data_IF_816832708574
#
_entry.id   IF_816832708574
#
_cell.length_a   1.000
_cell.length_b   1.000
_cell.length_c   1.000
_cell.angle_alpha   90.00
_cell.angle_beta   90.00
_cell.angle_gamma   90.00
#
_symmetry.space_group_name_H-M   'P 1'
#
loop_
_entity.id
_entity.type
_entity.pdbx_description
1 polymer ?
#
# COMPACT_ATOMS: atom_id res chain seq x y z
N UNK A 1 37.44 -16.46 45.86
CA UNK A 1 36.41 -15.72 46.61
C UNK A 1 36.03 -14.26 46.02
N UNK A 2 36.69 -13.24 46.05
CA UNK A 2 36.40 -12.44 45.67
C UNK A 2 36.15 -11.55 44.46
N UNK A 3 36.04 -12.43 43.58
CA UNK A 3 35.60 -12.04 42.37
C UNK A 3 34.22 -12.63 41.95
N UNK A 4 33.55 -13.09 42.67
CA UNK A 4 32.39 -13.71 43.07
C UNK A 4 31.31 -12.42 43.78
N UNK A 5 31.68 -11.36 44.73
CA UNK A 5 31.52 -10.93 45.27
C UNK A 5 31.36 -9.35 44.25
N UNK A 6 32.16 -9.32 43.31
CA UNK A 6 32.24 -8.01 42.71
C UNK A 6 30.90 -8.23 41.55
N UNK A 7 30.93 -9.71 41.13
CA UNK A 7 29.54 -9.18 39.83
C UNK A 7 28.12 -9.66 40.78
N UNK A 8 28.04 -10.46 41.53
CA UNK A 8 26.61 -9.67 42.65
C UNK A 8 26.51 -8.51 43.23
N UNK A 9 27.72 -7.70 43.44
CA UNK A 9 27.05 -5.89 43.32
C UNK A 9 26.68 -5.21 42.27
N UNK A 10 27.22 -5.94 40.72
CA UNK A 10 26.88 -4.80 39.79
C UNK A 10 25.36 -5.57 39.32
N UNK A 11 24.97 -6.55 39.80
CA UNK A 11 23.77 -6.89 39.73
C UNK A 11 22.48 -6.39 40.29
N UNK A 12 22.81 -5.76 41.21
CA UNK A 12 21.80 -4.61 41.96
C UNK A 12 21.79 -3.39 42.13
N UNK A 13 22.53 -2.75 41.14
CA UNK A 13 22.79 -1.56 40.80
C UNK A 13 22.18 -1.10 39.46
N UNK A 14 21.51 -2.06 38.62
CA UNK A 14 20.85 -1.84 37.52
C UNK A 14 19.15 -2.00 37.52
N UNK A 15 19.25 -2.25 38.93
CA UNK A 15 17.55 -2.39 39.70
C UNK A 15 16.76 -1.50 39.56
N UNK A 16 17.06 -0.01 40.35
CA UNK A 16 16.55 1.27 40.76
C UNK A 16 16.08 2.43 39.85
N UNK A 17 16.15 2.03 38.62
CA UNK A 17 15.79 3.27 37.72
C UNK A 17 14.27 2.93 37.09
N UNK A 18 13.76 1.56 37.59
CA UNK A 18 12.68 1.07 36.49
C UNK A 18 11.57 1.99 37.39
N UNK A 19 11.51 1.87 38.70
CA UNK A 19 10.05 2.59 39.38
C UNK A 19 10.41 4.19 40.14
N UNK A 20 10.88 4.96 39.50
CA UNK A 20 11.33 6.68 39.99
C UNK A 20 9.76 6.98 39.16
N UNK A 21 9.38 8.24 39.87
CA UNK A 21 8.10 8.88 39.29
C UNK A 21 8.44 9.51 38.67
N UNK A 22 7.06 9.60 37.18
CA UNK A 22 8.31 10.23 35.74
C UNK A 22 6.72 10.94 35.35
N UNK A 23 7.13 11.46 34.22
CA UNK A 23 5.76 11.80 33.17
C UNK A 23 6.19 11.03 32.09
N UNK A 24 5.15 10.16 31.42
CA UNK A 24 5.19 9.64 29.88
C UNK A 24 5.11 10.26 28.91
N UNK A 25 5.55 10.44 27.94
CA UNK A 25 5.28 11.21 26.87
C UNK A 25 5.16 10.72 25.82
N UNK A 26 3.50 10.69 24.91
CA UNK A 26 3.39 9.88 24.26
C UNK A 26 3.23 10.86 22.98
N UNK A 27 3.39 10.41 21.31
CA UNK A 27 3.49 11.80 20.24
C UNK A 27 2.22 10.91 19.62
N UNK A 28 1.60 11.68 19.18
CA UNK A 28 -0.06 11.59 17.90
C UNK A 28 0.80 12.00 16.79
N UNK A 29 1.10 11.41 15.68
CA UNK A 29 1.11 12.58 14.39
C UNK A 29 0.56 11.53 13.34
N UNK A 30 -0.14 12.64 12.50
CA UNK A 30 -0.74 12.48 11.31
C UNK A 30 -2.17 11.23 11.95
N UNK A 31 -3.02 10.75 10.50
CA UNK A 31 -4.03 9.96 10.80
C UNK A 31 -4.40 9.92 12.20
N UNK A 32 -5.50 9.47 12.66
CA UNK A 32 -5.50 8.46 14.25
C UNK A 32 -6.61 7.31 13.22
N UNK A 33 -5.73 6.12 13.76
CA UNK A 33 -6.29 5.19 12.96
C UNK A 33 -5.39 4.11 14.49
N UNK A 34 -6.06 2.00 13.92
CA UNK A 34 -5.54 1.57 14.78
C UNK A 34 -4.67 0.78 14.90
N UNK A 35 -3.22 1.43 14.25
CA UNK A 35 -1.84 1.39 15.09
C UNK A 35 -1.94 2.60 16.34
N UNK A 36 -2.57 3.30 15.97
CA UNK A 36 -2.52 4.89 17.25
C UNK A 36 -3.07 3.87 18.37
N UNK A 37 -4.06 3.79 18.25
CA UNK A 37 -5.28 2.73 19.78
C UNK A 37 -3.84 1.91 20.33
N UNK A 38 -3.39 0.84 19.22
CA UNK A 38 -2.87 -0.43 20.09
C UNK A 38 -1.32 0.36 20.85
N UNK A 39 -1.06 1.41 19.94
CA UNK A 39 0.29 2.45 20.36
C UNK A 39 0.01 2.71 21.77
N UNK A 40 -1.58 3.49 22.06
CA UNK A 40 -1.83 3.94 23.26
C UNK A 40 -1.93 3.55 24.40
N UNK A 41 -3.13 1.94 24.15
CA UNK A 41 -3.14 1.15 25.22
C UNK A 41 -1.75 0.60 26.07
N UNK A 42 -0.62 0.32 24.87
CA UNK A 42 0.21 -0.75 25.51
C UNK A 42 1.28 0.33 26.07
N UNK A 43 1.27 1.80 25.53
CA UNK A 43 1.83 2.66 26.05
C UNK A 43 1.86 2.96 27.68
N UNK A 44 0.33 3.16 27.78
CA UNK A 44 -0.47 3.56 28.94
C UNK A 44 -0.09 2.54 30.10
N UNK A 45 -0.28 1.22 29.38
CA UNK A 45 -0.52 0.05 30.43
C UNK A 45 1.30 -0.02 30.46
N UNK A 46 1.76 0.07 30.08
CA UNK A 46 3.91 0.36 29.95
C UNK A 46 4.07 1.54 30.93
N UNK A 47 3.46 2.76 30.73
CA UNK A 47 3.83 4.02 31.81
C UNK A 47 3.25 3.37 33.30
N UNK A 48 2.02 3.03 33.37
CA UNK A 48 1.61 2.55 34.53
C UNK A 48 2.88 1.67 35.68
N UNK A 49 2.65 0.77 34.36
CA UNK A 49 3.74 -0.58 35.19
C UNK A 49 4.99 -0.09 35.40
N UNK A 50 5.60 0.93 35.19
CA UNK A 50 6.80 1.50 35.11
C UNK A 50 6.94 2.91 36.27
N UNK A 51 5.93 3.22 36.45
CA UNK A 51 5.43 4.04 37.85
C UNK A 51 5.33 5.61 37.81
N UNK A 52 4.59 5.62 36.20
CA UNK A 52 4.44 7.18 35.80
C UNK A 52 3.35 8.03 36.43
N UNK A 53 3.54 9.04 36.86
CA UNK A 53 2.18 10.12 37.37
C UNK A 53 1.62 10.60 36.62
N UNK A 54 1.96 10.55 35.61
CA UNK A 54 1.21 11.46 34.79
C UNK A 54 1.16 10.73 33.15
N UNK A 55 0.80 10.97 32.30
CA UNK A 55 0.95 10.42 30.69
C UNK A 55 0.26 11.92 30.25
N UNK A 56 1.54 12.57 29.33
CA UNK A 56 1.16 13.43 28.37
C UNK A 56 1.42 13.02 27.07
N UNK A 57 0.05 13.12 26.38
CA UNK A 57 -0.09 13.16 24.89
C UNK A 57 0.00 14.11 23.95
N UNK A 58 1.23 14.44 23.40
CA UNK A 58 1.27 15.56 22.50
C UNK A 58 0.48 14.98 20.91
N UNK A 59 -0.26 15.74 20.31
CA UNK A 59 -1.28 16.00 19.14
C UNK A 59 -1.10 16.54 18.46
N UNK A 60 -0.47 16.28 16.98
CA UNK A 60 -0.43 17.27 15.84
C UNK A 60 -1.48 15.86 14.87
N UNK A 61 -2.62 16.41 14.47
CA UNK A 61 -3.34 15.19 13.71
C UNK A 61 -4.84 15.86 12.73
N UNK A 62 -4.73 15.52 11.74
CA UNK A 62 -5.77 16.07 10.78
C UNK A 62 -7.56 15.50 11.29
N UNK A 63 -7.21 14.21 12.04
CA UNK A 63 -8.17 13.11 11.89
C UNK A 63 -8.32 11.93 12.30
N UNK A 64 -9.28 11.23 11.88
CA UNK A 64 -9.09 9.90 11.86
C UNK A 64 -10.15 9.05 11.98
N UNK A 65 -10.38 8.24 12.43
CA UNK A 65 -11.55 6.94 12.55
C UNK A 65 -12.56 7.19 13.30
N UNK A 66 -13.59 7.45 13.22
CA UNK A 66 -14.77 7.61 14.46
C UNK A 66 -14.54 6.49 15.54
N UNK A 67 -14.61 5.25 15.22
CA UNK A 67 -14.62 3.81 15.66
C UNK A 67 -13.11 3.83 16.65
N UNK A 68 -12.43 4.07 15.83
CA UNK A 68 -10.85 4.44 16.33
C UNK A 68 -10.80 5.42 17.99
N UNK A 69 -11.36 6.44 17.56
CA UNK A 69 -11.40 7.80 18.47
C UNK A 69 -12.34 7.12 19.47
N UNK A 70 -13.31 6.39 19.54
CA UNK A 70 -14.39 5.90 20.74
C UNK A 70 -13.42 4.98 21.38
N UNK A 71 -12.44 4.44 20.94
CA UNK A 71 -11.69 3.66 21.54
C UNK A 71 -10.77 4.27 22.73
N UNK A 72 -9.63 5.09 21.90
CA UNK A 72 -8.77 5.70 22.27
C UNK A 72 -9.45 6.99 23.51
N UNK A 73 -10.83 7.24 23.47
CA UNK A 73 -11.55 8.21 24.46
C UNK A 73 -12.26 7.10 25.62
N UNK A 74 -12.39 6.16 25.22
CA UNK A 74 -12.61 4.89 26.32
C UNK A 74 -11.54 4.20 27.19
N UNK A 75 -10.03 4.35 26.65
CA UNK A 75 -8.56 4.05 27.26
C UNK A 75 -8.42 5.12 27.98
N UNK A 76 -8.72 7.12 27.50
CA UNK A 76 -8.93 7.51 28.62
C UNK A 76 -9.22 7.62 29.82
N UNK A 77 -10.97 7.41 29.75
CA UNK A 77 -11.64 7.43 30.67
C UNK A 77 -11.25 6.34 31.75
N UNK A 78 -10.71 4.78 31.05
CA UNK A 78 -10.56 4.33 31.70
C UNK A 78 -9.22 4.09 32.54
N UNK A 79 -8.27 4.78 32.52
CA UNK A 79 -7.05 5.46 32.53
C UNK A 79 -6.66 4.95 34.12
N UNK A 80 -6.00 4.09 35.08
CA UNK A 80 -5.73 4.64 36.42
C UNK A 80 -4.61 5.57 36.52
N UNK A 81 -3.90 6.29 35.78
CA UNK A 81 -3.17 7.80 35.79
C UNK A 81 -4.08 8.47 34.82
N UNK A 82 -3.25 9.68 35.47
CA UNK A 82 -3.93 11.15 34.43
C UNK A 82 -3.57 10.83 33.37
N UNK A 83 -4.13 11.58 32.35
CA UNK A 83 -4.18 11.85 31.13
C UNK A 83 -4.25 12.77 30.55
N UNK A 84 -3.50 14.24 29.97
CA UNK A 84 -3.32 15.34 29.72
C UNK A 84 -2.89 15.52 28.11
N UNK A 85 -3.64 15.97 27.28
CA UNK A 85 -3.52 16.05 25.55
C UNK A 85 -3.14 17.43 25.74
N UNK A 86 -2.29 17.38 24.62
CA UNK A 86 -1.30 18.65 24.84
C UNK A 86 -1.15 18.97 22.53
N UNK A 87 -1.86 19.68 22.27
CA UNK A 87 -1.82 20.26 21.10
C UNK A 87 -0.81 21.05 20.45
N UNK A 88 0.21 20.68 20.24
CA UNK A 88 1.71 21.26 20.21
C UNK A 88 2.36 19.93 19.00
N UNK A 89 3.53 20.94 18.23
CA UNK A 89 3.98 22.05 18.44
C UNK A 89 3.05 23.58 18.08
N UNK A 90 3.76 24.27 18.24
CA UNK A 90 3.46 25.44 17.69
C UNK A 90 2.78 25.68 15.79
N UNK A 91 1.96 26.05 15.73
CA UNK A 91 1.05 25.88 14.14
C UNK A 91 0.46 23.94 14.37
N UNK A 92 0.99 23.22 15.46
CA UNK A 92 -0.07 22.16 15.14
C UNK A 92 -1.70 21.81 15.09
N UNK A 93 -2.40 20.95 14.83
CA UNK A 93 -3.71 21.09 15.03
C UNK A 93 -4.44 19.58 15.50
N UNK A 94 -5.32 19.84 16.49
CA UNK A 94 -6.18 18.50 17.34
C UNK A 94 -7.18 18.86 16.08
N UNK A 95 -7.83 17.83 14.66
CA UNK A 95 -8.80 18.42 14.03
C UNK A 95 -9.77 17.13 13.89
N UNK A 96 -10.88 16.79 13.96
CA UNK A 96 -11.71 15.78 13.59
C UNK A 96 -11.53 15.13 14.94
N UNK A 97 -11.00 13.82 14.87
CA UNK A 97 -11.10 12.87 16.15
C UNK A 97 -9.94 13.30 16.90
N UNK A 98 -9.04 14.32 16.75
CA UNK A 98 -8.12 15.27 17.28
C UNK A 98 -9.02 15.60 18.66
N UNK A 99 -10.08 16.40 18.28
CA UNK A 99 -10.83 17.56 18.93
C UNK A 99 -11.80 16.42 19.71
N UNK A 100 -12.10 15.18 19.48
CA UNK A 100 -12.94 14.50 20.42
C UNK A 100 -11.72 14.08 21.35
N UNK A 101 -10.04 13.61 21.53
CA UNK A 101 -8.95 13.34 22.23
C UNK A 101 -9.06 14.35 23.30
N UNK A 102 -8.91 15.47 23.22
CA UNK A 102 -8.84 16.77 23.75
C UNK A 102 -9.80 16.47 24.64
N UNK A 103 -10.98 16.30 24.19
CA UNK A 103 -12.33 16.58 25.24
C UNK A 103 -12.59 15.11 25.94
N UNK A 104 -11.77 14.38 25.67
CA UNK A 104 -11.46 13.10 26.42
C UNK A 104 -10.60 12.60 27.23
N UNK A 105 -9.60 13.80 27.46
CA UNK A 105 -8.79 13.92 28.35
C UNK A 105 -8.88 13.96 29.84
N UNK A 106 -8.16 13.95 30.54
CA UNK A 106 -8.64 15.07 31.91
C UNK A 106 -7.73 16.34 32.26
N UNK A 107 -6.68 16.55 31.56
CA UNK A 107 -5.98 18.03 31.39
C UNK A 107 -6.52 18.20 29.88
N UNK A 108 -6.45 19.10 29.25
CA UNK A 108 -6.70 19.64 27.72
C UNK A 108 -5.89 20.86 27.26
N UNK A 109 -4.70 20.82 27.13
CA UNK A 109 -3.82 21.99 26.79
C UNK A 109 -3.27 22.21 25.28
N UNK A 110 -2.89 23.82 25.08
CA UNK A 110 -2.41 23.47 23.43
C UNK A 110 -1.26 24.39 23.51
N UNK A 111 -0.43 24.49 22.55
CA UNK A 111 0.74 25.26 22.50
C UNK A 111 -0.15 27.13 21.66
N UNK A 112 0.50 28.08 21.39
CA UNK A 112 0.28 28.75 21.14
C UNK A 112 0.43 28.75 19.50
N UNK A 113 -0.33 29.59 19.04
CA UNK A 113 -0.99 29.30 17.70
C UNK A 113 -1.07 27.94 17.12
N UNK A 114 -1.43 26.93 17.79
CA UNK A 114 -2.02 25.80 17.93
C UNK A 114 -3.95 25.98 17.52
N UNK A 115 -4.33 24.78 16.72
CA UNK A 115 -5.90 24.80 16.54
C UNK A 115 -6.87 23.89 16.85
N UNK A 116 -7.86 23.59 16.70
CA UNK A 116 -8.85 22.38 17.83
C UNK A 116 -9.84 22.71 16.80
N UNK A 117 -10.85 21.66 16.32
CA UNK A 117 -12.14 21.53 15.90
C UNK A 117 -12.18 20.87 14.88
N UNK A 118 -13.33 21.70 14.12
CA UNK A 118 -13.92 20.73 12.38
C UNK A 118 -14.10 19.23 12.57
N UNK A 119 -14.86 19.30 13.89
CA UNK A 119 -15.32 17.71 14.19
C UNK A 119 -16.11 16.95 13.49
N UNK A 120 -17.16 17.31 12.19
CA UNK A 120 -18.01 17.17 11.68
C UNK A 120 -17.42 15.80 11.02
N UNK A 121 -18.39 14.72 11.37
CA UNK A 121 -18.24 13.24 10.93
C UNK A 121 -18.64 13.59 9.23
N UNK A 122 -17.17 12.61 8.55
CA UNK A 122 -17.04 12.55 7.21
C UNK A 122 -17.71 11.21 7.32
N UNK A 123 -18.57 10.73 5.97
CA UNK A 123 -18.89 8.95 6.14
C UNK A 123 -17.98 8.35 4.78
N UNK A 124 -17.64 7.19 5.24
CA UNK A 124 -16.99 6.95 4.71
C UNK A 124 -17.54 6.21 3.28
N UNK A 125 -18.31 6.26 2.68
CA UNK A 125 -19.34 5.60 1.47
C UNK A 125 -19.94 6.99 0.58
N UNK A 126 -19.70 6.76 -0.43
CA UNK A 126 -21.03 7.55 -1.40
C UNK A 126 -21.74 8.56 -1.00
N UNK A 127 -22.10 10.00 -1.66
CA UNK A 127 -22.78 10.81 -1.55
C UNK A 127 -24.41 10.81 -1.81
N UNK A 128 -24.79 9.49 -1.42
CA UNK A 128 -25.74 8.77 -1.51
C UNK A 128 -26.65 8.47 -0.29
N UNK A 129 -26.12 9.16 0.80
CA UNK A 129 -26.57 8.52 1.89
C UNK A 129 -27.82 9.42 2.23
N UNK A 130 -29.02 8.76 2.80
CA UNK A 130 -29.85 9.08 3.01
C UNK A 130 -29.61 10.10 3.94
N UNK A 131 -30.56 11.55 4.49
CA UNK A 131 -30.16 12.23 4.84
C UNK A 131 -30.49 12.00 6.75
N UNK A 132 -31.59 11.45 6.34
CA UNK A 132 -31.63 10.75 8.00
C UNK A 132 -30.57 9.53 8.91
N UNK A 133 -29.69 8.93 7.93
CA UNK A 133 -28.71 8.78 8.11
C UNK A 133 -27.30 9.79 9.02
N UNK A 134 -27.46 10.84 7.90
CA UNK A 134 -26.49 11.91 7.99
C UNK A 134 -26.54 12.49 9.46
N UNK A 135 -27.43 12.81 9.70
CA UNK A 135 -28.57 13.25 10.96
C UNK A 135 -27.57 11.93 12.16
N UNK A 136 -28.13 11.06 12.10
CA UNK A 136 -28.44 10.36 13.26
C UNK A 136 -26.49 9.83 13.16
N UNK A 137 -25.65 10.10 12.32
CA UNK A 137 -24.47 9.35 13.15
C UNK A 137 -24.09 11.19 13.42
N UNK A 138 -24.41 11.97 12.87
CA UNK A 138 -24.25 13.57 13.95
C UNK A 138 -24.97 13.91 14.85
N UNK A 139 -25.77 13.30 15.20
CA UNK A 139 -26.19 13.42 16.34
C UNK A 139 -25.83 12.35 17.64
N UNK A 140 -25.10 11.34 16.89
CA UNK A 140 -24.70 10.16 17.96
C UNK A 140 -22.71 10.65 18.27
N UNK A 141 -22.39 11.74 17.15
CA UNK A 141 -21.20 12.27 17.67
C UNK A 141 -21.01 13.75 18.62
N UNK A 142 -22.59 14.11 18.51
CA UNK A 142 -22.90 15.17 19.19
C UNK A 142 -22.65 14.53 20.83
N UNK A 143 -23.51 13.57 20.87
CA UNK A 143 -23.98 13.42 22.38
C UNK A 143 -22.54 12.83 22.97
N UNK A 144 -21.81 12.17 21.94
CA UNK A 144 -20.60 11.61 22.30
C UNK A 144 -19.60 12.39 23.40
N UNK A 145 -19.47 13.42 22.45
CA UNK A 145 -18.55 14.80 22.44
C UNK A 145 -19.28 15.54 23.69
N UNK A 146 -20.45 16.12 23.29
CA UNK A 146 -20.90 16.91 24.77
C UNK A 146 -20.93 15.66 26.34
N UNK A 147 -20.89 14.54 25.82
CA UNK A 147 -20.58 13.43 27.05
C UNK A 147 -19.26 13.52 27.67
N UNK A 148 -18.38 13.59 26.83
CA UNK A 148 -16.63 13.86 27.19
C UNK A 148 -16.61 15.43 27.75
N UNK A 149 -17.39 16.19 27.30
CA UNK A 149 -17.08 17.99 27.37
C UNK A 149 -17.72 17.77 29.15
N UNK A 150 -18.80 17.84 29.37
CA UNK A 150 -20.19 17.52 30.88
C UNK A 150 -18.71 16.51 31.92
N UNK A 151 -18.31 15.84 31.02
CA UNK A 151 -17.41 14.76 32.34
C UNK A 151 -16.39 15.74 32.91
N UNK A 152 -15.69 16.15 31.78
CA UNK A 152 -14.62 17.01 32.14
C UNK A 152 -14.59 18.28 32.31
N UNK A 153 -15.85 18.62 32.59
CA UNK A 153 -15.94 20.40 32.83
C UNK A 153 -15.62 21.69 32.00
N UNK A 154 -15.68 20.80 30.58
CA UNK A 154 -15.44 21.80 29.89
C UNK A 154 -16.78 22.42 28.66
N UNK A 155 -16.46 23.41 27.58
CA UNK A 155 -17.59 23.91 27.14
C UNK A 155 -18.46 22.74 26.13
N UNK A 156 -20.02 22.15 26.36
CA UNK A 156 -20.30 21.54 25.64
C UNK A 156 -21.22 21.89 24.46
N UNK A 157 -21.73 23.57 24.52
CA UNK A 157 -22.06 23.98 23.45
C UNK A 157 -20.89 24.31 22.26
N UNK A 158 -20.30 24.78 22.64
CA UNK A 158 -19.21 24.89 21.47
C UNK A 158 -18.57 23.11 20.58
N UNK A 159 -18.49 22.48 21.58
CA UNK A 159 -17.94 20.55 21.04
C UNK A 159 -19.68 20.67 20.27
N UNK A 160 -20.46 20.59 20.73
CA UNK A 160 -21.65 20.45 19.79
C UNK A 160 -21.28 21.31 18.65
N UNK A 161 -20.84 22.12 18.88
CA UNK A 161 -20.55 23.29 16.98
C UNK A 161 -19.36 23.11 16.20
N UNK A 162 -18.49 22.43 16.75
CA UNK A 162 -17.01 21.61 16.17
C UNK A 162 -17.88 20.67 15.66
N UNK A 163 -19.06 19.65 16.07
CA UNK A 163 -19.73 18.61 15.29
C UNK A 163 -20.32 18.90 14.20
N UNK A 164 -21.55 19.88 14.85
CA UNK A 164 -22.74 20.59 13.50
C UNK A 164 -21.84 21.35 12.52
N UNK A 165 -21.43 22.52 12.73
CA UNK A 165 -20.99 23.49 11.82
C UNK A 165 -19.13 23.76 11.77
N UNK A 166 -18.69 22.78 11.96
CA UNK A 166 -17.32 22.23 11.94
C UNK A 166 -16.06 23.68 12.32
N UNK A 167 -17.02 24.18 13.18
CA UNK A 167 -16.30 25.26 14.32
C UNK A 167 -14.47 24.99 14.43
N UNK A 168 -14.04 26.13 14.66
CA UNK A 168 -12.71 26.13 14.76
C UNK A 168 -12.38 26.80 15.88
N UNK A 169 -11.11 26.77 17.19
CA UNK A 169 -10.90 28.08 17.64
C UNK A 169 -8.99 27.69 17.17
N UNK A 170 -8.84 28.95 17.99
CA UNK A 170 -7.34 28.81 18.27
C UNK A 170 -7.16 28.81 19.64
N UNK A 171 -5.66 28.49 20.10
CA UNK A 171 -5.00 28.44 21.52
C UNK A 171 -5.84 29.19 22.41
N UNK A 172 -5.82 30.70 22.41
CA UNK A 172 -6.47 31.67 23.27
C UNK A 172 -7.94 31.40 23.20
N UNK A 173 -8.32 31.21 21.97
CA UNK A 173 -9.86 31.27 22.05
C UNK A 173 -10.29 30.22 23.02
N UNK A 174 -9.76 28.77 22.68
CA UNK A 174 -10.08 27.98 23.26
C UNK A 174 -9.36 28.13 24.82
N UNK A 175 -9.16 28.49 25.49
CA UNK A 175 -8.95 28.91 27.21
C UNK A 175 -10.11 29.74 27.14
N UNK A 176 -10.37 30.76 26.49
CA UNK A 176 -11.21 31.74 26.89
C UNK A 176 -12.74 31.11 26.81
N UNK A 177 -13.05 30.12 26.02
CA UNK A 177 -14.11 29.89 25.86
C UNK A 177 -14.13 27.93 26.53
N UNK A 178 -13.28 28.21 27.44
CA UNK A 178 -13.28 26.81 28.62
C UNK A 178 -13.33 25.45 27.87
N UNK A 179 -12.72 25.26 26.29
CA UNK A 179 -12.77 23.99 25.49
C UNK A 179 -11.64 23.18 26.18
N UNK A 180 -10.33 24.02 26.09
CA UNK A 180 -8.86 23.89 27.49
C UNK A 180 -8.56 24.49 28.43
N UNK A 181 -8.03 23.56 29.21
CA UNK A 181 -7.43 24.23 30.50
C UNK A 181 -6.41 25.43 30.49
N UNK A 182 -5.14 24.59 29.35
CA UNK A 182 -4.33 25.50 29.43
C UNK A 182 -3.34 26.13 28.17
N UNK A 183 -2.73 27.03 27.72
CA UNK A 183 -1.93 27.64 26.80
C UNK A 183 -0.97 27.38 27.38
N UNK A 184 0.57 26.60 27.23
CA UNK A 184 1.87 26.23 27.29
C UNK A 184 2.36 26.06 26.32
N UNK A 185 3.46 27.18 26.27
CA UNK A 185 4.81 26.74 25.25
C UNK A 185 5.01 25.72 24.99
N UNK A 186 5.93 25.04 26.51
CA UNK A 186 6.14 23.33 25.93
C UNK A 186 5.65 22.54 27.31
N UNK A 187 5.81 21.33 27.11
CA UNK A 187 5.72 20.03 27.65
C UNK A 187 6.06 20.61 29.59
N UNK A 188 7.67 20.93 29.61
CA UNK A 188 7.98 21.56 30.99
C UNK A 188 6.84 22.64 31.36
N UNK A 189 6.58 23.45 30.34
CA UNK A 189 6.21 24.48 30.93
C UNK A 189 4.60 24.28 31.19
N UNK A 190 3.50 23.10 30.56
CA UNK A 190 2.79 23.08 30.82
C UNK A 190 2.62 22.17 32.28
N UNK A 191 3.95 21.44 32.75
CA UNK A 191 3.78 20.32 34.14
C UNK A 191 3.69 21.00 34.91
N UNK A 192 4.59 22.80 35.28
CA UNK A 192 4.61 23.94 35.72
C UNK A 192 3.34 24.60 36.39
N UNK A 193 2.88 24.57 34.72
CA UNK A 193 1.14 25.15 35.24
C UNK A 193 -0.03 24.34 35.55
N UNK A 194 0.22 22.88 35.16
CA UNK A 194 -0.73 22.21 36.09
C UNK A 194 -0.52 21.36 37.97
N UNK A 195 0.54 22.25 37.89
CA UNK A 195 1.38 21.61 39.28
C UNK A 195 0.47 22.04 40.45
N UNK A 196 0.14 21.20 41.11
CA UNK A 196 -1.43 21.36 42.03
C UNK A 196 -2.88 21.40 41.62
N UNK A 197 -2.87 20.90 40.39
CA UNK A 197 -4.14 20.98 39.65
C UNK A 197 -5.03 19.63 39.84
N UNK A 198 -6.19 20.06 40.35
CA UNK A 198 -7.19 18.96 40.72
C UNK A 198 -8.17 18.02 39.62
N UNK A 199 -7.67 16.43 39.54
CA UNK A 199 -8.44 15.92 38.79
C UNK A 199 -8.92 15.21 39.09
N UNK A 200 -10.43 14.40 38.41
CA UNK A 200 -11.01 13.32 39.23
C UNK A 200 -10.64 12.07 38.16
N UNK A 201 -10.21 11.28 38.98
CA UNK A 201 -9.72 9.75 38.42
C UNK A 201 -10.78 8.80 39.23
N UNK A 202 -11.18 7.68 38.27
CA UNK A 202 -12.51 6.64 39.01
C UNK A 202 -12.95 7.27 40.06
N UNK A 203 -13.43 9.09 40.05
CA UNK A 203 -14.37 9.05 41.47
C UNK A 203 -13.53 9.54 42.62
N UNK A 204 -12.30 9.66 42.21
CA UNK A 204 -11.46 9.88 43.46
C UNK A 204 -10.85 11.48 42.71
N UNK A 205 -10.56 12.17 43.84
CA UNK A 205 -9.77 13.46 43.45
C UNK A 205 -8.56 14.00 43.49
N UNK A 206 -7.75 13.90 42.88
CA UNK A 206 -6.12 13.38 42.45
C UNK A 206 -5.62 15.08 42.49
N UNK A 207 -4.88 15.63 43.10
CA UNK A 207 -3.82 16.64 42.89
C UNK A 207 -2.73 16.23 42.53
N UNK A 208 -2.34 16.97 41.34
CA UNK A 208 -1.22 16.72 40.86
C UNK A 208 0.11 16.88 41.47
N UNK A 209 1.36 16.42 41.28
CA UNK A 209 2.73 17.15 41.84
C UNK A 209 3.69 16.49 40.05
N UNK A 210 3.56 17.64 39.60
CA UNK A 210 4.26 17.82 38.18
C UNK A 210 5.63 18.43 38.05
N UNK A 211 6.07 19.50 38.74
CA UNK A 211 7.05 20.73 38.79
C UNK A 211 8.32 19.59 38.90
N UNK A 212 8.81 19.00 39.36
CA UNK A 212 10.31 17.80 39.18
C UNK A 212 10.27 16.39 39.03
N UNK A 213 9.21 16.33 37.80
CA UNK A 213 9.28 15.04 37.25
C UNK A 213 9.80 14.87 36.17
N UNK A 214 10.77 14.05 36.31
CA UNK A 214 11.62 13.42 34.51
C UNK A 214 10.37 13.23 33.86
N UNK A 215 10.77 13.49 32.59
CA UNK A 215 9.58 13.62 31.11
C UNK A 215 10.50 12.27 30.46
N UNK A 216 10.17 11.30 30.24
CA UNK A 216 10.49 10.15 29.51
C UNK A 216 9.42 10.06 28.38
N UNK A 217 10.36 9.76 27.15
CA UNK A 217 9.70 9.43 25.78
C UNK A 217 8.82 7.56 25.47
N UNK A 218 8.30 7.68 25.40
CA UNK A 218 7.62 6.47 24.97
C UNK A 218 7.39 6.73 23.51
N UNK A 219 8.29 6.16 22.90
CA UNK A 219 8.35 6.14 21.35
C UNK A 219 7.71 4.79 20.90
N UNK A 220 6.80 4.69 19.91
CA UNK A 220 6.54 3.75 19.33
C UNK A 220 7.62 2.68 18.96
N UNK A 221 7.10 1.06 19.59
CA UNK A 221 8.28 -0.01 19.12
C UNK A 221 7.79 -0.17 17.78
N UNK A 222 8.96 -1.29 17.44
CA UNK A 222 8.96 -1.95 16.25
C UNK A 222 7.73 -2.60 15.94
N UNK A 223 6.87 -2.98 16.77
CA UNK A 223 5.65 -3.80 16.06
C UNK A 223 4.60 -2.69 15.80
N UNK A 224 4.70 -1.49 16.47
CA UNK A 224 3.27 -0.49 16.15
C UNK A 224 4.04 0.55 15.16
N UNK A 225 5.50 0.37 14.96
CA UNK A 225 6.07 1.03 13.44
C UNK A 225 5.48 0.07 12.07
N UNK A 226 5.77 -1.06 12.21
CA UNK A 226 5.02 -2.19 11.47
C UNK A 226 3.52 -2.02 11.11
N UNK A 227 2.76 -1.99 12.05
CA UNK A 227 1.68 -1.80 12.16
C UNK A 227 1.02 -0.37 11.41
N UNK A 228 1.98 0.60 11.98
CA UNK A 228 1.78 2.20 10.95
C UNK A 228 1.62 1.73 9.74
N UNK A 229 3.42 1.67 9.42
CA UNK A 229 3.24 1.49 8.00
C UNK A 229 2.17 0.71 7.15
N UNK A 230 1.94 -0.69 7.60
CA UNK A 230 0.68 -1.22 7.21
C UNK A 230 -0.65 -0.69 7.24
N UNK A 231 -1.03 0.06 8.08
CA UNK A 231 -2.13 1.24 8.03
C UNK A 231 -1.83 2.15 7.26
N UNK A 232 -0.85 2.50 6.41
CA UNK A 232 -0.72 3.63 5.64
C UNK A 232 -1.26 2.77 4.25
N UNK A 233 -2.34 3.55 3.66
CA UNK A 233 -3.18 3.79 2.38
C UNK A 233 -2.04 3.66 1.45
N UNK A 234 -0.66 4.25 0.86
CA UNK A 234 0.11 4.23 0.09
C UNK A 234 0.74 3.05 0.29
N UNK A 235 1.21 2.36 1.14
CA UNK A 235 1.95 1.35 1.35
C UNK A 235 0.94 0.07 1.01
N UNK A 236 -0.34 0.12 1.40
CA UNK A 236 -1.66 -1.18 1.51
C UNK A 236 -1.42 -1.31 0.02
N UNK A 237 -1.54 -0.27 -0.95
CA UNK A 237 -1.73 -0.23 -2.37
C UNK A 237 -0.57 -0.44 -3.26
N UNK A 238 0.73 -0.15 -2.79
CA UNK A 238 1.83 -0.68 -3.26
C UNK A 238 1.93 -1.98 -3.18
N UNK A 239 1.90 -2.51 -1.85
CA UNK A 239 1.92 -4.18 -1.96
C UNK A 239 1.04 -4.90 -2.33
N UNK A 240 -0.13 -4.07 -2.80
CA UNK A 240 -1.20 -4.94 -3.37
C UNK A 240 -0.82 -5.18 -4.82
N UNK A 241 -0.45 -4.23 -5.04
CA UNK A 241 0.30 -3.76 -6.75
C UNK A 241 1.32 -4.93 -6.95
N UNK A 242 2.14 -4.94 -6.39
CA UNK A 242 3.75 -5.72 -6.00
C UNK A 242 3.29 -6.83 -5.97
N UNK A 243 2.20 -7.55 -5.17
CA UNK A 243 1.77 -8.65 -5.09
C UNK A 243 1.07 -9.28 -6.40
N UNK A 244 0.46 -8.31 -6.96
CA UNK A 244 -0.60 -9.03 -8.70
C UNK A 244 0.36 -9.42 -9.26
N UNK A 245 1.37 -7.96 -9.35
CA UNK A 245 2.27 -7.99 -10.36
C UNK A 245 3.22 -9.20 -10.46
N UNK A 246 3.40 -9.32 -8.83
CA UNK A 246 4.68 -10.52 -8.68
C UNK A 246 4.12 -12.02 -8.99
N UNK A 247 2.87 -12.37 -8.97
CA UNK A 247 2.26 -13.51 -9.05
C UNK A 247 2.21 -13.63 -10.92
N UNK A 248 1.56 -12.53 -11.44
CA UNK A 248 1.42 -12.49 -13.16
C UNK A 248 2.77 -12.76 -14.00
N UNK A 249 4.09 -12.20 -13.04
CA UNK A 249 5.21 -12.29 -13.70
C UNK A 249 5.73 -13.94 -13.54
N UNK A 250 5.37 -14.64 -12.17
CA UNK A 250 5.91 -15.93 -11.90
C UNK A 250 4.58 -16.83 -13.17
N UNK A 251 3.26 -16.49 -13.49
CA UNK A 251 2.68 -17.26 -14.18
C UNK A 251 2.76 -17.08 -15.94
N UNK A 252 3.92 -16.25 -16.20
CA UNK A 252 4.23 -16.07 -17.15
C UNK A 252 5.58 -16.46 -17.39
N UNK A 253 6.37 -16.94 -16.59
CA UNK A 253 7.67 -16.83 -16.18
C UNK A 253 8.18 -18.38 -15.26
N UNK A 254 7.13 -19.18 -15.23
CA UNK A 254 7.20 -20.43 -14.35
C UNK A 254 8.91 -20.77 -14.08
N UNK A 255 9.39 -20.96 -12.86
CA UNK A 255 10.60 -21.42 -12.30
C UNK A 255 11.35 -20.37 -11.82
N UNK A 256 11.10 -19.04 -12.03
CA UNK A 256 12.03 -18.33 -11.47
C UNK A 256 11.84 -18.17 -9.58
N UNK A 257 10.37 -18.11 -9.41
CA UNK A 257 9.72 -18.85 -7.93
C UNK A 257 10.43 -17.31 -7.35
N UNK A 258 10.67 -16.60 -7.27
CA UNK A 258 11.33 -15.47 -6.78
C UNK A 258 10.14 -14.12 -6.86
N UNK A 259 9.61 -13.81 -7.91
CA UNK A 259 8.78 -13.13 -8.01
C UNK A 259 7.50 -13.33 -7.60
N UNK A 260 7.44 -14.99 -7.38
CA UNK A 260 5.30 -15.75 -6.63
C UNK A 260 5.59 -15.47 -5.58
N UNK A 261 6.94 -15.66 -4.63
CA UNK A 261 6.99 -15.42 -3.10
C UNK A 261 6.85 -14.40 -3.02
N UNK A 262 7.33 -13.40 -3.63
CA UNK A 262 7.54 -12.25 -2.95
C UNK A 262 6.13 -11.71 -3.18
N UNK A 263 5.44 -11.77 -4.25
CA UNK A 263 4.11 -11.17 -4.46
C UNK A 263 2.92 -12.30 -3.80
N UNK A 264 3.25 -13.08 -3.64
CA UNK A 264 2.13 -13.92 -2.42
C UNK A 264 2.56 -13.41 -0.90
N UNK A 265 3.83 -13.34 -0.22
CA UNK A 265 3.68 -11.98 0.70
C UNK A 265 3.22 -11.03 0.56
N UNK A 266 4.13 -9.92 -0.39
CA UNK A 266 2.98 -8.86 -0.44
C UNK A 266 1.54 -9.02 -0.51
N UNK A 267 1.00 -10.02 -0.86
CA UNK A 267 -1.23 -10.20 -1.20
C UNK A 267 -1.34 -10.14 0.17
N UNK A 268 -0.28 -11.34 1.23
CA UNK A 268 -1.19 -11.43 2.50
C UNK A 268 -0.97 -10.06 3.38
N UNK A 269 -0.06 -9.57 2.92
CA UNK A 269 0.28 -8.23 4.02
C UNK A 269 -0.80 -7.05 3.54
N UNK A 270 -0.93 -7.11 2.11
CA UNK A 270 -1.79 -6.14 1.28
C UNK A 270 -3.25 -6.47 2.23
N UNK A 271 -3.24 -7.79 1.94
CA UNK A 271 -4.78 -8.35 2.33
C UNK A 271 -5.35 -7.63 4.17
N UNK A 272 -3.80 -7.86 5.22
CA UNK A 272 -3.96 -7.50 6.39
C UNK A 272 -4.15 -5.87 6.64
N UNK A 273 -2.80 -5.53 5.50
CA UNK A 273 -3.45 -4.15 5.44
C UNK A 273 -5.20 -3.40 5.00
N UNK A 274 -5.65 -4.29 4.08
CA UNK A 274 -6.91 -3.69 3.86
C UNK A 274 -8.04 -3.85 5.06
N UNK A 275 -7.75 -5.15 5.62
CA UNK A 275 -9.05 -5.27 6.72
C UNK A 275 -8.46 -4.48 7.92
N UNK A 276 -7.94 -3.49 7.84
CA UNK A 276 -7.59 -2.34 8.97
C UNK A 276 -8.11 -1.12 8.47
N UNK A 277 -7.80 -0.77 6.85
CA UNK A 277 -8.25 0.37 6.09
C UNK A 277 -10.03 0.18 5.91
N UNK A 278 -10.46 1.51 6.16
CA UNK A 278 -11.82 1.28 5.24
C UNK A 278 -11.53 1.53 3.67
N UNK A 279 -11.58 0.11 2.85
CA UNK A 279 -11.55 0.41 1.58
C UNK A 279 -13.19 0.32 0.80
N UNK A 280 -12.81 0.98 -0.47
CA UNK A 280 -14.27 0.67 -1.28
C UNK A 280 -14.32 -0.59 -1.91
N UNK A 281 -14.96 -1.59 -2.01
CA UNK A 281 -15.17 -2.98 -2.51
C UNK A 281 -15.18 -3.28 -3.70
N UNK A 282 -15.88 -2.31 -4.39
CA UNK A 282 -15.99 -1.94 -5.95
C UNK A 282 -14.96 -1.21 -6.45
N UNK A 283 -13.74 -0.29 -5.80
CA UNK A 283 -12.69 0.06 -5.92
C UNK A 283 -11.53 -1.23 -6.55
N UNK A 284 -11.94 -2.28 -5.31
CA UNK A 284 -10.61 -3.01 -5.15
C UNK A 284 -10.99 -4.01 -6.53
N UNK A 285 -12.37 -4.56 -6.64
CA UNK A 285 -12.51 -5.21 -8.03
C UNK A 285 -12.14 -4.87 -8.95
N UNK A 286 -12.17 -3.44 -9.41
CA UNK A 286 -12.01 -2.98 -10.50
C UNK A 286 -10.27 -2.96 -10.92
N UNK A 287 -9.66 -2.74 -9.70
CA UNK A 287 -8.23 -3.08 -9.63
C UNK A 287 -7.71 -4.59 -10.34
N UNK A 288 -7.89 -5.53 -9.48
CA UNK A 288 -8.38 -6.96 -9.72
C UNK A 288 -8.49 -6.84 -11.09
N UNK A 289 -9.74 -6.65 -11.61
CA UNK A 289 -10.35 -6.57 -12.94
C UNK A 289 -9.65 -6.40 -13.76
N UNK A 290 -8.93 -4.83 -13.94
CA UNK A 290 -7.97 -4.17 -14.44
C UNK A 290 -6.55 -4.69 -14.80
N UNK A 291 -5.83 -5.54 -13.65
CA UNK A 291 -5.02 -6.67 -13.79
C UNK A 291 -5.11 -8.07 -14.78
N UNK A 292 -6.82 -8.45 -13.95
CA UNK A 292 -6.92 -9.51 -15.37
C UNK A 292 -7.24 -9.04 -16.62
N UNK A 293 -7.41 -8.10 -16.76
CA UNK A 293 -7.20 -7.70 -18.45
C UNK A 293 -6.00 -7.61 -18.80
N UNK A 294 -5.24 -6.76 -18.06
CA UNK A 294 -3.78 -6.79 -18.43
C UNK A 294 -2.97 -8.14 -19.12
N UNK A 295 -3.09 -9.17 -18.01
CA UNK A 295 -2.81 -9.93 -18.22
C UNK A 295 -3.19 -10.97 -19.68
N UNK A 296 -4.57 -10.87 -19.75
CA UNK A 296 -5.57 -10.93 -20.72
C UNK A 296 -5.12 -10.93 -22.36
N UNK A 297 -4.77 -9.69 -22.34
CA UNK A 297 -4.05 -8.97 -23.89
C UNK A 297 -2.53 -9.80 -23.71
N UNK A 298 -2.22 -10.52 -22.90
CA UNK A 298 -0.70 -11.25 -23.22
C UNK A 298 -0.97 -12.56 -23.93
N UNK A 299 -2.24 -13.31 -23.51
CA UNK A 299 -2.91 -14.21 -24.26
C UNK A 299 -3.34 -14.10 -25.43
N UNK A 300 -4.51 -13.29 -25.32
CA UNK A 300 -5.68 -12.97 -26.46
C UNK A 300 -4.89 -11.55 -27.17
N UNK A 301 -4.41 -11.80 -28.26
CA UNK A 301 -3.59 -10.42 -28.62
C UNK A 301 -4.66 -9.75 -29.82
N UNK A 302 -5.04 -8.44 -28.69
CA UNK A 302 -6.52 -7.55 -29.13
C UNK A 302 -5.74 -6.16 -29.93
N UNK A 303 -4.62 -6.51 -30.38
CA UNK A 303 -3.55 -4.84 -29.93
C UNK A 303 -3.55 -4.17 -29.19
N UNK A 304 -4.02 -3.93 -28.09
CA UNK A 304 -4.16 -2.98 -27.13
C UNK A 304 -5.35 -2.72 -26.52
N UNK A 305 -6.35 -3.30 -26.90
CA UNK A 305 -7.54 -2.97 -26.58
C UNK A 305 -8.17 -3.39 -25.45
N UNK A 306 -7.56 -4.77 -25.59
CA UNK A 306 -7.84 -5.44 -23.92
C UNK A 306 -7.55 -4.44 -22.58
N UNK A 307 -6.01 -4.36 -23.19
CA UNK A 307 -5.00 -3.95 -22.00
C UNK A 307 -5.27 -2.09 -21.45
N UNK A 308 -5.99 -1.41 -22.44
CA UNK A 308 -5.89 -0.33 -22.26
C UNK A 308 -7.11 -0.12 -21.61
N UNK A 309 -8.12 -1.06 -21.66
CA UNK A 309 -9.57 -1.26 -20.79
C UNK A 309 -9.04 -1.58 -19.55
N UNK A 310 -8.27 -2.49 -19.48
CA UNK A 310 -7.47 -2.91 -18.26
C UNK A 310 -6.52 -1.50 -17.30
N UNK A 311 -5.66 -0.66 -17.94
CA UNK A 311 -5.70 0.26 -17.30
C UNK A 311 -6.13 1.39 -17.02
N UNK A 312 -7.13 1.57 -17.95
CA UNK A 312 -8.82 2.54 -17.44
C UNK A 312 -9.42 1.67 -15.97
N UNK A 313 -9.87 0.61 -16.31
CA UNK A 313 -10.24 -0.20 -14.93
C UNK A 313 -9.04 -0.24 -13.77
N UNK A 314 -7.71 -0.21 -13.89
CA UNK A 314 -7.25 -0.33 -12.76
C UNK A 314 -7.02 1.72 -11.73
N UNK A 315 -7.19 2.17 -13.00
CA UNK A 315 -7.07 3.70 -12.62
C UNK A 315 -8.21 4.11 -12.05
N UNK A 316 -9.00 3.86 -12.79
CA UNK A 316 -10.64 3.84 -11.88
C UNK A 316 -11.24 3.25 -10.36
N UNK A 317 -10.14 2.09 -10.37
CA UNK A 317 -10.40 1.41 -9.25
C UNK A 317 -9.43 1.68 -7.83
N UNK A 318 -8.12 2.46 -8.42
CA UNK A 318 -7.41 2.87 -7.57
C UNK A 318 -8.13 4.46 -6.88
N UNK A 319 -8.80 5.08 -7.76
CA UNK A 319 -9.15 6.55 -7.59
C UNK A 319 -10.13 6.12 -6.64
N UNK A 320 -11.29 5.08 -6.72
CA UNK A 320 -12.11 4.38 -5.73
C UNK A 320 -11.71 3.41 -4.67
N UNK A 321 -10.20 2.96 -4.40
CA UNK A 321 -10.00 2.04 -3.51
C UNK A 321 -10.24 2.71 -2.14
N UNK A 322 -9.88 4.03 -1.51
CA UNK A 322 -10.12 4.43 -0.26
C UNK A 322 -10.75 5.76 -0.18
N UNK A 323 -11.58 5.96 0.80
CA UNK A 323 -12.05 7.16 0.87
C UNK A 323 -11.11 8.42 0.99
N UNK A 324 -11.56 9.49 0.19
CA UNK A 324 -11.13 10.35 0.03
C UNK A 324 -11.45 11.34 1.31
N UNK A 325 -13.04 10.88 1.68
CA UNK A 325 -12.96 12.31 2.86
C UNK A 325 -12.65 11.42 3.93
N UNK A 326 -11.91 11.22 4.22
CA UNK A 326 -11.37 10.72 5.68
C UNK A 326 -9.79 11.52 5.54
N UNK A 327 -9.61 12.68 6.32
CA UNK A 327 -8.30 12.95 5.97
C UNK A 327 -6.71 12.05 6.37
N UNK A 328 -5.85 12.22 5.09
CA UNK A 328 -4.84 11.67 5.39
C UNK A 328 -5.42 9.98 4.86
N UNK A 329 -6.18 9.28 4.78
CA UNK A 329 -6.50 8.40 3.81
C UNK A 329 -6.46 8.42 2.82
N UNK A 330 -6.06 9.10 1.78
CA UNK A 330 -6.35 9.12 0.59
C UNK A 330 -5.06 8.84 -0.16
N UNK A 331 -5.28 8.20 -1.15
CA UNK A 331 -4.01 7.61 -2.43
C UNK A 331 -3.87 9.24 -2.95
N UNK A 332 -2.15 9.27 -3.03
CA UNK A 332 -2.05 10.53 -3.82
C UNK A 332 -1.80 9.86 -5.09
N UNK A 333 -2.62 11.67 -5.88
CA UNK A 333 -2.68 11.30 -7.04
C UNK A 333 -1.50 11.15 -8.21
N UNK A 334 -0.75 11.66 -7.42
CA UNK A 334 0.96 11.48 -8.36
C UNK A 334 1.27 9.79 -8.03
N UNK A 335 1.05 8.91 -7.06
CA UNK A 335 0.97 7.63 -7.23
C UNK A 335 0.43 6.90 -8.30
N UNK A 336 -1.10 7.30 -8.72
CA UNK A 336 -1.97 6.86 -9.22
C UNK A 336 -1.96 6.92 -10.66
N UNK A 337 -1.27 8.29 -11.15
CA UNK A 337 -0.64 8.80 -12.23
C UNK A 337 0.84 7.45 -12.56
N UNK A 338 1.75 7.99 -11.84
CA UNK A 338 2.96 6.92 -11.75
C UNK A 338 2.12 5.38 -12.00
N UNK A 339 1.28 4.54 -11.78
CA UNK A 339 0.96 3.25 -11.87
C UNK A 339 0.50 3.25 -12.83
N UNK A 340 -0.27 3.98 -13.18
CA UNK A 340 -1.27 4.33 -14.80
C UNK A 340 -0.39 4.30 -15.36
N UNK A 341 0.61 5.23 -15.64
CA UNK A 341 1.74 5.42 -16.82
C UNK A 341 2.45 4.07 -16.75
N UNK A 342 2.65 3.30 -15.68
CA UNK A 342 3.68 1.74 -15.82
C UNK A 342 2.75 1.00 -16.10
N UNK A 343 1.68 0.89 -16.33
CA UNK A 343 0.81 -0.35 -16.60
C UNK A 343 0.29 -0.01 -18.29
N UNK A 344 0.31 1.51 -18.69
CA UNK A 344 0.12 1.62 -19.84
C UNK A 344 1.66 1.16 -20.58
N UNK A 345 2.25 1.56 -20.44
CA UNK A 345 3.52 1.73 -21.00
C UNK A 345 3.71 -0.03 -21.03
N UNK A 346 3.65 -1.23 -20.16
CA UNK A 346 4.10 -2.67 -20.22
C UNK A 346 2.92 -2.76 -21.23
N UNK A 347 1.34 -2.06 -21.20
CA UNK A 347 0.21 -2.80 -22.43
C UNK A 347 1.34 -2.32 -23.75
N UNK A 348 1.51 -1.05 -23.58
CA UNK A 348 2.05 -0.93 -25.10
C UNK A 348 3.41 -1.22 -25.41
N UNK A 349 4.45 -2.42 -24.13
CA UNK A 349 5.80 -3.04 -24.73
C UNK A 349 5.04 -4.28 -25.05
N UNK A 350 4.30 -5.02 -24.30
CA UNK A 350 3.37 -5.87 -24.96
C UNK A 350 2.62 -6.21 -26.37
N UNK A 351 2.20 -4.97 -26.78
CA UNK A 351 1.59 -4.61 -28.19
C UNK A 351 2.67 -4.90 -29.16
N UNK A 352 4.10 -3.77 -28.98
CA UNK A 352 5.15 -3.75 -29.64
C UNK A 352 5.80 -5.08 -29.76
N UNK A 353 6.13 -5.82 -28.66
CA UNK A 353 6.63 -7.27 -28.61
C UNK A 353 6.02 -7.85 -29.58
N UNK A 354 4.66 -8.43 -29.60
CA UNK A 354 3.77 -8.77 -29.81
C UNK A 354 3.92 -8.47 -31.98
N UNK A 355 3.54 -7.35 -32.32
CA UNK A 355 3.68 -6.89 -33.08
C UNK A 355 5.00 -6.77 -33.95
N UNK A 356 6.07 -6.70 -33.53
CA UNK A 356 7.12 -7.32 -33.71
C UNK A 356 7.31 -8.99 -34.02
N UNK A 357 7.42 -10.14 -33.41
CA UNK A 357 7.10 -11.08 -33.36
C UNK A 357 5.88 -11.48 -34.44
N UNK A 358 5.08 -10.91 -34.96
CA UNK A 358 3.97 -11.33 -36.09
C UNK A 358 4.76 -10.91 -37.48
N UNK A 359 5.35 -10.00 -37.48
CA UNK A 359 5.91 -9.38 -38.68
C UNK A 359 7.23 -10.12 -39.10
N UNK A 360 8.04 -10.77 -37.79
CA UNK A 360 9.12 -11.65 -37.92
C UNK A 360 9.09 -13.45 -38.39
N UNK A 361 7.56 -13.59 -38.10
CA UNK A 361 7.18 -14.80 -38.68
C UNK A 361 6.46 -14.75 -40.10
N UNK A 362 6.37 -13.59 -40.65
CA UNK A 362 6.32 -13.97 -41.98
C UNK A 362 6.81 -14.62 -42.73
N UNK A 363 6.47 -15.84 -42.97
CA UNK A 363 6.69 -16.90 -44.03
C UNK A 363 7.99 -17.01 -44.47
N UNK A 364 8.32 -18.37 -44.31
CA UNK A 364 9.14 -18.95 -45.53
C UNK A 364 8.99 -19.02 -46.65
N UNK A 365 7.65 -18.88 -46.92
CA UNK A 365 7.04 -18.71 -48.50
C UNK A 365 7.64 -17.53 -49.45
N UNK A 366 8.72 -15.99 -48.98
CA UNK A 366 9.19 -15.67 -50.15
C UNK A 366 10.83 -16.18 -49.95
N UNK A 367 10.81 -17.14 -49.53
CA UNK A 367 12.54 -17.62 -49.88
C UNK A 367 12.28 -18.14 -51.12
N UNK A 368 12.78 -17.40 -52.38
CA UNK A 368 12.91 -18.14 -53.70
C UNK A 368 13.99 -19.58 -53.54
N UNK A 369 13.50 -20.26 -53.27
CA UNK A 369 14.56 -22.11 -52.88
C UNK A 369 15.02 -22.65 -54.56
N UNK A 370 14.48 -21.89 -55.54
CA UNK A 370 14.68 -22.60 -57.06
C UNK A 370 16.56 -22.63 -57.51
N UNK A 371 16.85 -23.87 -58.07
CA UNK A 371 18.50 -24.03 -57.85
C UNK A 371 19.11 -24.48 -56.62
N UNK A 372 18.15 -24.43 -55.38
CA UNK A 372 18.95 -25.22 -54.08
C UNK A 372 18.93 -26.58 -54.25
N UNK A 373 20.19 -27.50 -53.43
CA UNK A 373 19.89 -28.58 -53.44
C UNK A 373 19.20 -29.02 -51.92
N UNK A 374 18.63 -30.59 -51.95
CA UNK A 374 18.27 -30.91 -50.74
C UNK A 374 18.21 -32.30 -51.01
N UNK A 375 18.21 -32.94 -49.75
CA UNK A 375 17.63 -34.22 -49.35
C UNK A 375 16.40 -34.78 -48.92
N UNK A 376 16.10 -36.01 -49.86
CA UNK A 376 14.67 -36.64 -49.75
C UNK A 376 14.44 -36.90 -48.41
N UNK A 377 13.76 -36.78 -47.61
CA UNK A 377 13.54 -37.35 -46.17
C UNK A 377 12.19 -38.31 -46.32
N UNK A 378 11.27 -37.88 -47.23
CA UNK A 378 10.49 -38.74 -47.13
C UNK A 378 9.97 -39.24 -48.78
N UNK A 379 9.64 -40.47 -49.15
CA UNK A 379 9.56 -40.99 -50.52
C UNK A 379 8.77 -39.97 -51.50
N UNK A 380 9.08 -39.26 -52.50
CA UNK A 380 8.51 -38.85 -53.24
C UNK A 380 7.34 -39.73 -54.46
N UNK A 381 6.57 -39.73 -54.70
CA UNK A 381 5.72 -40.66 -55.17
C UNK A 381 4.30 -39.61 -55.08
N UNK A 382 3.69 -39.32 -56.16
CA UNK A 382 4.86 -37.85 -56.68
C UNK A 382 5.17 -37.36 -55.58
N UNK A 383 4.54 -37.11 -54.58
CA UNK A 383 4.61 -36.27 -53.48
C UNK A 383 5.37 -36.75 -52.05
N UNK A 384 5.85 -35.90 -51.11
CA UNK A 384 7.05 -36.44 -50.17
C UNK A 384 7.63 -34.79 -49.54
N UNK A 385 8.45 -35.28 -48.51
CA UNK A 385 9.50 -33.94 -48.00
C UNK A 385 10.82 -34.12 -48.53
N UNK A 386 11.05 -32.98 -48.49
CA UNK A 386 12.91 -32.58 -48.69
C UNK A 386 13.26 -31.77 -47.76
N UNK A 387 14.69 -32.20 -47.23
CA UNK A 387 15.18 -31.16 -46.82
C UNK A 387 16.10 -30.35 -47.38
N UNK A 388 15.73 -28.46 -47.28
CA UNK A 388 17.00 -27.69 -47.73
C UNK A 388 17.49 -26.96 -46.91
N UNK A 389 18.70 -27.07 -46.08
CA UNK A 389 19.54 -26.92 -45.74
C UNK A 389 19.01 -27.31 -43.85
N UNK A 390 18.47 -26.20 -43.39
CA UNK A 390 17.83 -26.42 -42.07
C UNK A 390 16.31 -26.58 -41.66
N UNK A 391 15.59 -26.47 -43.26
CA UNK A 391 14.48 -26.69 -43.00
C UNK A 391 13.57 -27.81 -43.75
N UNK A 392 12.41 -28.16 -43.30
CA UNK A 392 11.93 -29.13 -44.05
C UNK A 392 11.06 -28.39 -45.21
N UNK A 393 10.83 -29.04 -46.40
CA UNK A 393 9.56 -28.57 -47.47
C UNK A 393 8.94 -29.43 -48.14
N UNK A 394 7.18 -29.52 -48.37
CA UNK A 394 6.69 -30.18 -49.39
C UNK A 394 7.69 -30.31 -50.55
N UNK A 395 7.60 -31.20 -51.19
CA UNK A 395 8.25 -31.59 -52.89
C UNK A 395 7.06 -32.65 -53.18
N UNK A 396 7.53 -32.04 -54.93
CA UNK A 396 6.82 -32.71 -55.71
C UNK A 396 7.84 -33.18 -56.71
N UNK A 397 8.39 -34.74 -56.76
CA UNK A 397 8.90 -35.16 -58.35
C UNK A 397 8.37 -34.62 -59.15
N UNK A 398 8.73 -33.62 -60.18
CA UNK A 398 8.76 -33.65 -61.56
C UNK A 398 8.62 -34.91 -62.70
N UNK A 399 9.45 -35.96 -62.22
CA UNK A 399 9.38 -37.36 -63.11
C UNK A 399 8.26 -38.50 -62.55
N UNK A 400 7.40 -39.29 -63.20
CA UNK A 400 6.23 -40.01 -62.53
C UNK A 400 7.05 -41.06 -61.59
N UNK A 401 8.54 -40.83 -61.78
CA UNK A 401 9.49 -41.87 -60.92
C UNK A 401 9.31 -41.78 -59.37
N UNK A 402 9.41 -42.95 -58.72
CA UNK A 402 9.85 -42.55 -57.58
C UNK A 402 11.24 -42.39 -56.71
N UNK A 403 11.28 -41.46 -55.94
CA UNK A 403 12.66 -40.90 -55.36
C UNK A 403 12.73 -41.17 -53.79
N UNK A 404 13.89 -42.02 -53.71
CA UNK A 404 13.44 -42.77 -52.16
C UNK A 404 14.31 -42.00 -51.36
N UNK A 405 13.64 -41.89 -50.06
CA UNK A 405 14.77 -40.99 -49.30
C UNK A 405 16.10 -41.10 -49.14
N UNK A 406 16.89 -40.57 -49.06
CA UNK A 406 18.13 -39.94 -49.04
C UNK A 406 18.78 -39.69 -50.15
N UNK A 407 18.04 -39.83 -51.41
CA UNK A 407 18.74 -38.90 -52.73
C UNK A 407 18.64 -37.72 -52.82
N UNK A 408 19.68 -36.85 -53.10
CA UNK A 408 19.91 -35.74 -53.93
C UNK A 408 18.56 -35.12 -54.61
N UNK A 409 18.05 -34.14 -54.61
CA UNK A 409 17.50 -33.18 -55.45
C UNK A 409 17.65 -31.95 -55.53
N UNK A 410 17.06 -31.39 -57.01
CA UNK A 410 17.58 -29.83 -57.05
C UNK A 410 15.85 -29.38 -57.37
N UNK A 411 16.04 -28.29 -56.49
CA UNK A 411 14.33 -27.34 -57.19
C UNK A 411 14.47 -26.55 -58.20
N UNK A 412 13.22 -27.14 -59.06
CA UNK A 412 13.11 -26.87 -60.83
C UNK A 412 12.65 -25.56 -60.65
N UNK A 413 11.50 -26.12 -59.49
CA UNK A 413 10.03 -24.66 -59.57
C UNK A 413 9.63 -24.69 -58.46
N UNK A 414 9.33 -23.60 -58.13
CA UNK A 414 8.36 -23.43 -56.63
C UNK A 414 7.02 -22.64 -57.08
N UNK A 415 6.21 -23.44 -56.24
CA UNK A 415 4.67 -22.50 -55.93
C UNK A 415 3.81 -22.57 -54.88
N UNK A 416 4.16 -21.50 -54.25
CA UNK A 416 4.23 -20.70 -53.03
C UNK A 416 5.48 -21.70 -51.89
N UNK A 417 4.49 -22.75 -51.07
CA UNK A 417 5.41 -23.25 -50.23
C UNK A 417 6.10 -24.81 -50.68
N UNK A 418 4.97 -25.15 -52.05
CA UNK A 418 5.68 -26.67 -52.73
C UNK A 418 6.85 -26.43 -53.63
N UNK A 419 8.14 -27.36 -53.38
CA UNK A 419 9.35 -27.21 -54.47
C UNK A 419 9.14 -28.75 -55.15
N UNK A 420 9.16 -27.98 -56.68
CA UNK A 420 9.10 -28.93 -57.55
C UNK A 420 10.82 -29.38 -57.69
N UNK A 421 10.72 -30.84 -57.79
CA UNK A 421 12.50 -31.30 -57.49
C UNK A 421 12.56 -32.16 -58.57
N UNK A 422 13.72 -32.30 -58.92
CA UNK A 422 14.37 -33.20 -60.04
C UNK A 422 15.61 -33.52 -59.72
N UNK A 423 15.75 -35.26 -59.63
CA UNK A 423 16.56 -36.21 -58.84
C UNK A 423 18.24 -35.80 -59.37
N UNK A 424 19.23 -35.96 -58.68
CA UNK A 424 20.94 -35.36 -59.41
C UNK A 424 21.06 -36.37 -59.44
N UNK A 425 21.73 -36.80 -60.53
CA UNK A 425 22.72 -38.18 -61.30
C UNK A 425 23.44 -38.03 -60.72
N UNK A 426 24.44 -39.16 -60.34
CA UNK A 426 25.79 -38.91 -59.99
C UNK A 426 26.43 -38.06 -60.02
N UNK A 427 26.89 -37.90 -61.89
CA UNK A 427 27.29 -37.50 -62.07
C UNK A 427 27.78 -35.93 -62.30
N UNK A 428 26.25 -35.34 -62.07
CA UNK A 428 26.64 -33.94 -61.33
C UNK A 428 26.93 -33.38 -59.87
N UNK A 429 27.52 -34.01 -59.25
CA UNK A 429 27.59 -33.90 -58.05
C UNK A 429 28.93 -32.89 -57.89
N UNK A 430 28.77 -31.82 -57.93
CA UNK A 430 29.58 -30.61 -57.32
C UNK A 430 29.83 -30.43 -55.75
N UNK A 431 30.76 -30.43 -55.16
CA UNK A 431 31.29 -30.39 -53.61
C UNK A 431 30.78 -28.96 -53.46
N UNK A 432 29.74 -29.54 -52.35
CA UNK A 432 29.18 -28.14 -51.42
C UNK A 432 30.34 -27.31 -51.24
N UNK A 433 30.44 -25.93 -51.54
CA UNK A 433 30.96 -24.61 -50.88
C UNK A 433 30.68 -24.14 -49.54
N UNK A 434 32.07 -24.63 -49.08
CA UNK A 434 32.22 -24.22 -47.05
C UNK A 434 30.81 -22.87 -47.30
N UNK A 435 30.55 -22.78 -45.96
CA UNK A 435 29.20 -21.59 -45.74
C UNK A 435 30.37 -20.36 -44.97
N UNK A 436 31.40 -20.40 -45.41
CA UNK A 436 32.27 -19.22 -44.62
C UNK A 436 33.16 -18.16 -45.08
N UNK A 437 32.64 -18.28 -46.46
CA UNK A 437 33.78 -17.46 -47.21
C UNK A 437 32.53 -16.25 -47.35
N UNK A 438 33.41 -15.12 -46.68
CA UNK A 438 33.01 -13.37 -46.84
C UNK A 438 33.27 -13.44 -48.42
N UNK A 439 32.32 -11.98 -49.26
CA UNK A 439 32.29 -11.67 -50.79
C UNK A 439 33.85 -10.66 -50.61
N UNK A 440 34.82 -10.49 -51.16
CA UNK A 440 35.20 -9.83 -51.51
C UNK A 440 34.38 -8.22 -51.85
N UNK A 441 34.83 -7.16 -51.44
CA UNK A 441 34.36 -6.07 -51.47
C UNK A 441 34.43 -5.39 -52.90
#
# INVERSE_FOLDING_TARGET
MLLLGLASLSLWLTSTHANQPHVAQLLIEGPIGPATTDYLERSLQKAQSQGARLVVITIDTPGGLLSTTRDITRLFMQSDIPVVTYVAPEGARAASAGTFLVYGSHIAAMAPSSQLGAATPVQMQGDDLDSAMRDKVTNDAVTHIRSLAERNGRNADWAEQAVREAATLGAEEALAANVVNYVSASVEALLADIDGHEVSLQGETLSLRTADLEIRQYAPDTRNRILSLLANPQIAYLLLLVGIYGLIFELMSPGVLVPGITGAICLLLAAFSLQILPINTVGLLLILFGGILIVAEFFVPSFGIIGVGGVISLTAGSLMLFDSSVPGMELSMNLIYAVALVALASVAFIALVMARSRMRNRKPSDRNVVGEQGKVIENLNPQGLIQLGNEVWPATAESSRLITHGKLVRVTFQQGTMAFVEEIKKTEQQPARPFWKPKPR
#
